data_IF_720237268395
#
_entry.id   IF_720237268395
#
_cell.length_a   1.000
_cell.length_b   1.000
_cell.length_c   1.000
_cell.angle_alpha   90.00
_cell.angle_beta   90.00
_cell.angle_gamma   90.00
#
_symmetry.space_group_name_H-M   'P 1'
#
loop_
_entity.id
_entity.type
_entity.pdbx_description
1 polymer ?
#
# COMPACT_ATOMS: atom_id res chain seq x y z
N UNK A 1 -2.40 21.32 -18.03
CA UNK A 1 -0.59 20.99 -19.18
C UNK A 1 0.40 21.16 -17.60
N UNK A 2 0.19 22.00 -17.22
CA UNK A 2 1.60 21.80 -15.65
C UNK A 2 1.69 20.69 -15.08
N UNK A 3 0.03 20.45 -14.59
CA UNK A 3 0.01 18.93 -13.57
C UNK A 3 0.42 17.85 -14.45
N UNK A 4 0.33 17.69 -15.52
CA UNK A 4 0.68 16.41 -16.11
C UNK A 4 2.07 16.12 -16.21
N UNK A 5 2.76 17.32 -16.79
CA UNK A 5 4.10 17.27 -16.78
C UNK A 5 5.02 17.01 -14.91
N UNK A 6 4.55 17.58 -13.94
CA UNK A 6 4.84 17.26 -12.50
C UNK A 6 4.63 15.91 -12.39
N UNK A 7 3.70 15.05 -12.97
CA UNK A 7 3.70 13.49 -12.90
C UNK A 7 4.15 12.59 -13.53
N UNK A 8 4.89 13.23 -14.33
CA UNK A 8 5.46 12.77 -15.67
C UNK A 8 7.61 12.85 -15.35
N UNK A 9 7.60 13.82 -14.61
CA UNK A 9 8.49 13.80 -13.46
C UNK A 9 9.03 12.71 -12.59
N UNK A 10 7.73 12.69 -11.83
CA UNK A 10 7.43 11.44 -10.84
C UNK A 10 7.50 10.30 -11.69
N UNK A 11 6.95 10.17 -12.70
CA UNK A 11 7.22 8.93 -13.60
C UNK A 11 8.82 8.25 -13.19
N UNK A 12 9.91 8.57 -13.07
CA UNK A 12 11.04 8.34 -12.79
C UNK A 12 11.23 7.96 -11.44
N UNK A 13 10.03 8.27 -10.41
CA UNK A 13 10.94 7.71 -8.94
C UNK A 13 10.25 5.86 -8.80
N UNK A 14 11.05 4.90 -8.87
CA UNK A 14 11.14 3.96 -8.51
C UNK A 14 10.25 3.27 -7.57
N UNK A 15 10.41 4.35 -6.56
CA UNK A 15 9.73 3.94 -5.28
C UNK A 15 7.87 4.44 -5.52
N UNK A 16 7.82 5.54 -6.63
CA UNK A 16 6.24 5.78 -6.80
C UNK A 16 5.79 4.80 -7.80
N UNK A 17 6.71 4.43 -8.79
CA UNK A 17 6.16 3.13 -9.46
C UNK A 17 6.01 1.37 -8.72
N UNK A 18 7.05 1.16 -7.72
CA UNK A 18 6.74 0.12 -6.97
C UNK A 18 5.57 0.10 -6.41
N UNK A 19 5.54 1.74 -5.41
CA UNK A 19 3.75 1.83 -4.70
C UNK A 19 2.92 1.43 -5.75
N UNK A 20 2.50 1.81 -6.67
CA UNK A 20 1.72 1.63 -7.83
C UNK A 20 1.54 0.12 -8.05
N UNK A 21 2.72 -0.42 -8.28
CA UNK A 21 2.56 -2.30 -8.72
C UNK A 21 2.28 -3.14 -7.80
N UNK A 22 2.49 -2.68 -6.45
CA UNK A 22 2.04 -3.47 -5.67
C UNK A 22 0.77 -3.66 -5.27
N UNK A 23 0.23 -2.08 -5.16
CA UNK A 23 -1.31 -1.60 -5.15
C UNK A 23 -2.29 -2.22 -5.87
N UNK A 24 -1.42 -2.37 -7.26
CA UNK A 24 -2.11 -2.99 -8.21
C UNK A 24 -2.37 -4.43 -7.88
N UNK A 25 -1.40 -5.17 -7.76
CA UNK A 25 -1.41 -6.08 -7.74
C UNK A 25 -2.65 -7.07 -6.27
N UNK A 26 -2.39 -6.27 -5.14
CA UNK A 26 -2.80 -6.11 -4.01
C UNK A 26 -4.87 -6.22 -4.69
N UNK A 27 -4.77 -5.25 -5.07
CA UNK A 27 -6.34 -4.85 -5.84
C UNK A 27 -6.93 -6.18 -6.99
N UNK A 28 -6.23 -6.03 -7.80
CA UNK A 28 -6.64 -7.46 -8.61
C UNK A 28 -6.72 -8.32 -8.13
N UNK A 29 -6.33 -8.87 -6.71
CA UNK A 29 -6.75 -10.15 -6.52
C UNK A 29 -8.06 -10.15 -5.43
N UNK A 30 -8.42 -8.77 -4.95
CA UNK A 30 -9.74 -8.52 -4.71
C UNK A 30 -10.69 -8.48 -6.13
N UNK A 31 -10.42 -8.68 -6.93
CA UNK A 31 -11.35 -8.62 -8.18
C UNK A 31 -11.66 -7.54 -8.65
N UNK A 32 -10.82 -6.57 -8.54
CA UNK A 32 -11.93 -4.96 -9.14
C UNK A 32 -10.80 -5.02 -10.44
N UNK A 33 -11.83 -4.22 -11.21
CA UNK A 33 -10.76 -3.66 -12.41
C UNK A 33 -10.80 -1.92 -12.05
N UNK A 34 -9.37 -1.41 -11.30
CA UNK A 34 -9.18 -0.08 -11.29
C UNK A 34 -9.20 0.75 -12.69
N UNK A 35 -9.71 2.01 -12.66
CA UNK A 35 -8.98 3.01 -13.96
C UNK A 35 -7.53 3.30 -13.38
N UNK A 36 -6.53 2.83 -13.33
CA UNK A 36 -5.82 3.04 -12.48
C UNK A 36 -5.27 3.68 -13.84
N UNK A 37 -4.51 4.88 -13.94
CA UNK A 37 -3.42 5.72 -15.33
C UNK A 37 -2.59 4.56 -15.56
N UNK A 38 -2.59 3.99 -16.98
CA UNK A 38 -1.75 2.92 -17.51
C UNK A 38 0.06 3.61 -17.74
N UNK A 39 0.55 3.84 -16.24
CA UNK A 39 1.74 4.35 -17.04
C UNK A 39 2.60 3.74 -17.67
N UNK A 40 3.35 4.33 -18.83
CA UNK A 40 3.95 3.93 -19.75
C UNK A 40 5.00 2.86 -19.49
N UNK A 41 5.35 1.84 -19.58
CA UNK A 41 6.12 0.41 -18.99
C UNK A 41 7.47 0.55 -19.21
N UNK A 42 8.47 1.64 -18.39
CA UNK A 42 9.71 1.03 -17.78
C UNK A 42 9.92 -0.40 -17.44
N UNK A 43 10.60 -1.44 -17.57
CA UNK A 43 10.89 -1.97 -16.38
C UNK A 43 11.06 -1.52 -15.20
N UNK A 44 10.11 -1.66 -14.55
CA UNK A 44 10.24 -1.67 -12.99
C UNK A 44 11.10 -2.77 -12.38
N UNK A 45 12.42 -2.18 -12.02
CA UNK A 45 13.59 -3.18 -11.59
C UNK A 45 13.18 -3.58 -10.13
N UNK A 46 12.07 -2.61 -9.25
CA UNK A 46 12.46 -2.70 -8.03
C UNK A 46 10.86 -3.41 -7.56
N UNK A 47 9.94 -4.03 -8.50
CA UNK A 47 8.67 -4.66 -7.78
C UNK A 47 8.84 -6.38 -8.78
N UNK A 48 9.12 -7.03 -8.11
CA UNK A 48 9.50 -8.44 -8.94
C UNK A 48 8.80 -9.21 -8.56
N UNK A 49 8.36 -10.79 -9.23
CA UNK A 49 7.79 -11.71 -9.29
C UNK A 49 7.56 -12.49 -7.58
N UNK A 50 8.95 -12.29 -6.81
CA UNK A 50 8.82 -12.83 -5.47
C UNK A 50 8.19 -11.67 -4.65
N UNK A 51 7.89 -10.41 -4.90
CA UNK A 51 7.41 -9.74 -4.35
C UNK A 51 5.93 -10.05 -4.51
N UNK A 52 5.26 -10.12 -5.26
CA UNK A 52 4.16 -11.31 -6.12
C UNK A 52 4.06 -12.06 -5.27
N UNK A 53 4.61 -12.99 -5.20
CA UNK A 53 4.59 -14.08 -4.25
C UNK A 53 4.49 -14.37 -3.01
N UNK A 54 5.28 -12.85 -2.28
CA UNK A 54 5.00 -12.97 -0.51
C UNK A 54 3.69 -11.98 -0.57
N UNK A 55 3.65 -11.09 -1.39
CA UNK A 55 1.93 -10.52 -1.41
C UNK A 55 0.85 -11.69 -1.50
N UNK A 56 1.10 -12.64 -2.36
CA UNK A 56 0.00 -13.55 -2.34
C UNK A 56 -0.41 -14.83 -1.21
N UNK A 57 0.94 -15.12 -0.83
CA UNK A 57 1.17 -15.78 0.74
C UNK A 57 0.29 -15.52 1.51
N UNK A 58 0.74 -13.89 2.24
CA UNK A 58 1.17 -12.35 3.43
C UNK A 58 -0.97 -12.75 3.41
N UNK A 59 -1.39 -11.89 2.01
CA UNK A 59 -2.97 -11.93 2.32
C UNK A 59 -4.03 -13.12 2.14
N UNK A 60 -3.09 -14.08 1.74
CA UNK A 60 -3.98 -15.30 1.56
C UNK A 60 -4.26 -15.51 3.21
N UNK A 61 -3.04 -15.73 4.76
CA UNK A 61 -2.97 -15.95 5.83
C UNK A 61 -3.83 -14.39 6.43
N UNK A 62 -3.35 -13.45 6.44
CA UNK A 62 -4.51 -12.24 7.10
C UNK A 62 -4.95 -11.49 6.21
N UNK A 63 -5.61 -11.78 4.95
CA UNK A 63 -7.06 -10.91 4.17
C UNK A 63 -8.01 -10.50 4.64
N UNK A 64 -8.24 -11.49 5.52
CA UNK A 64 -9.78 -11.66 6.09
C UNK A 64 -9.64 -11.21 7.39
N UNK A 65 -8.42 -11.18 8.17
CA UNK A 65 -8.27 -10.44 9.38
C UNK A 65 -8.53 -8.75 9.02
N UNK A 66 -7.77 -8.75 8.13
CA UNK A 66 -7.40 -7.36 7.66
C UNK A 66 -8.96 -6.70 7.49
N UNK A 67 -9.74 -7.45 6.35
CA UNK A 67 -11.06 -6.68 5.62
C UNK A 67 -12.46 -6.57 6.91
N UNK A 68 -12.22 -7.58 7.91
CA UNK A 68 -12.62 -8.08 8.89
C UNK A 68 -12.85 -6.73 10.05
N UNK A 69 -11.50 -6.32 9.92
CA UNK A 69 -11.46 -4.94 10.81
C UNK A 69 -11.72 -3.70 10.21
N UNK A 70 -11.75 -3.42 8.80
CA UNK A 70 -12.29 -2.52 7.88
C UNK A 70 -13.52 -2.17 8.03
N UNK A 71 -14.53 -3.72 8.45
CA UNK A 71 -15.71 -3.62 8.36
C UNK A 71 -16.38 -3.56 9.27
N UNK A 72 -15.17 -3.66 10.44
CA UNK A 72 -15.73 -3.52 12.18
C UNK A 72 -15.34 -1.84 12.52
N UNK A 73 -14.79 -1.30 11.93
CA UNK A 73 -14.54 -0.22 11.90
C UNK A 73 -15.59 0.88 11.37
N UNK A 74 -15.98 0.61 10.18
CA UNK A 74 -17.47 0.87 9.42
C UNK A 74 -18.66 1.30 10.06
N UNK A 75 -18.86 -0.28 11.10
CA UNK A 75 -19.98 -0.79 11.52
C UNK A 75 -19.78 0.54 12.44
N UNK A 76 -19.25 0.57 13.21
CA UNK A 76 -19.54 1.86 14.26
C UNK A 76 -19.11 2.90 13.99
N UNK A 77 -19.02 3.45 12.83
CA UNK A 77 -19.25 4.84 11.99
C UNK A 77 -20.69 5.24 12.17
N UNK A 78 -21.05 5.98 12.78
CA UNK A 78 -22.60 6.15 13.01
C UNK A 78 -23.30 7.17 11.65
N UNK A 79 -22.22 7.86 11.37
CA UNK A 79 -22.42 8.49 10.03
C UNK A 79 -21.99 7.61 8.61
N UNK A 80 -22.68 7.45 7.84
CA UNK A 80 -22.71 6.25 7.11
C UNK A 80 -21.64 7.47 5.50
N UNK A 81 -21.33 8.61 5.99
CA UNK A 81 -20.60 9.29 4.62
C UNK A 81 -19.05 9.01 5.19
N UNK A 82 -18.62 8.70 7.09
CA UNK A 82 -17.76 8.49 7.10
C UNK A 82 -17.07 6.80 7.31
N UNK A 83 -18.37 5.77 6.56
CA UNK A 83 -17.98 4.51 6.41
C UNK A 83 -17.59 4.13 5.37
N UNK A 84 -16.41 3.51 5.45
CA UNK A 84 -15.15 2.95 4.08
C UNK A 84 -14.52 4.30 3.57
N UNK A 85 -14.11 5.88 4.15
CA UNK A 85 -14.14 7.30 3.78
C UNK A 85 -12.07 7.32 4.26
N UNK A 86 -11.49 8.00 3.53
CA UNK A 86 -10.33 8.20 3.92
C UNK A 86 -10.02 8.46 5.40
N UNK A 87 -10.82 8.59 6.32
CA UNK A 87 -11.10 8.55 7.77
C UNK A 87 -10.95 7.16 8.42
N UNK A 88 -11.72 6.41 7.47
CA UNK A 88 -11.85 4.75 7.90
C UNK A 88 -10.36 4.25 7.55
N UNK A 89 -9.60 4.52 6.30
CA UNK A 89 -8.78 4.42 5.94
C UNK A 89 -7.64 4.83 7.17
N UNK A 90 -7.16 5.94 7.31
CA UNK A 90 -6.52 6.34 8.04
C UNK A 90 -5.98 5.93 9.39
N UNK A 91 -7.27 5.46 10.12
CA UNK A 91 -7.64 4.96 11.21
C UNK A 91 -6.93 3.03 11.04
N UNK A 92 -7.73 2.39 10.60
CA UNK A 92 -6.75 1.28 9.90
C UNK A 92 -5.45 0.92 9.62
N UNK A 93 -5.21 1.80 9.09
CA UNK A 93 -3.54 1.80 8.35
C UNK A 93 -3.29 2.08 9.61
N UNK A 94 -3.35 2.74 10.44
CA UNK A 94 -2.39 2.87 11.36
C UNK A 94 -2.40 1.87 12.67
N UNK A 95 -3.50 1.13 12.66
CA UNK A 95 -3.33 -0.45 13.56
C UNK A 95 -2.35 -1.11 12.75
N UNK A 96 -2.94 -1.44 11.32
CA UNK A 96 -2.22 -2.41 10.31
C UNK A 96 -0.64 -2.13 10.54
N UNK A 97 -0.32 -0.81 10.41
CA UNK A 97 0.99 -0.21 10.72
C UNK A 97 1.59 -1.00 11.79
N UNK A 98 1.08 -0.84 12.88
CA UNK A 98 1.69 -0.60 14.35
C UNK A 98 2.04 -2.85 14.58
N UNK A 99 0.62 -3.25 13.57
CA UNK A 99 0.85 -4.67 13.56
C UNK A 99 1.28 -5.21 13.26
N UNK A 100 1.88 -5.23 11.87
CA UNK A 100 2.94 -5.61 11.10
C UNK A 100 4.00 -4.69 10.44
N UNK A 101 3.96 -3.78 10.74
CA UNK A 101 5.62 -2.84 11.24
C UNK A 101 6.80 -4.08 11.78
N UNK A 102 7.84 -4.39 10.78
CA UNK A 102 8.84 -5.39 10.86
C UNK A 102 9.75 -5.05 11.75
N UNK A 103 10.53 -5.80 12.69
CA UNK A 103 11.32 -5.05 13.44
C UNK A 103 12.44 -6.59 13.31
N UNK A 104 13.83 -6.70 12.66
CA UNK A 104 13.55 -5.51 11.61
C UNK A 104 13.20 -5.37 10.73
N UNK A 105 13.46 -4.36 9.64
CA UNK A 105 13.01 -4.46 8.07
C UNK A 105 13.91 -4.88 7.32
N UNK A 106 13.63 -6.17 6.99
CA UNK A 106 13.72 -7.55 6.00
C UNK A 106 12.90 -7.51 4.96
N UNK A 107 13.57 -6.59 3.61
CA UNK A 107 12.45 -7.04 2.46
C UNK A 107 11.25 -7.60 2.13
N UNK A 108 11.22 -8.76 2.97
CA UNK A 108 9.88 -9.31 3.00
C UNK A 108 8.97 -8.73 4.09
N UNK A 109 9.51 -8.57 5.13
CA UNK A 109 8.50 -7.67 6.12
C UNK A 109 8.06 -6.02 5.61
N UNK A 110 9.05 -5.88 4.69
CA UNK A 110 8.61 -4.39 4.17
C UNK A 110 7.42 -4.59 3.21
N UNK A 111 7.81 -5.47 2.82
CA UNK A 111 6.47 -6.28 1.29
C UNK A 111 5.53 -6.18 2.07
N UNK A 112 5.41 -7.18 3.09
CA UNK A 112 4.38 -7.31 3.87
C UNK A 112 3.51 -6.42 4.86
N UNK A 113 4.02 -5.29 4.98
CA UNK A 113 3.60 -3.94 5.16
C UNK A 113 2.77 -3.20 4.17
N UNK A 114 3.59 -3.05 3.54
CA UNK A 114 3.06 -2.32 1.85
C UNK A 114 1.78 -2.90 1.95
N UNK A 115 1.77 -4.01 1.49
CA UNK A 115 0.98 -4.97 1.02
C UNK A 115 -0.40 -5.07 1.90
N UNK A 116 -0.21 -5.04 3.60
CA UNK A 116 -1.42 -4.81 4.57
C UNK A 116 -1.97 -3.24 4.59
N UNK A 117 -1.49 -2.20 4.06
CA UNK A 117 -1.59 -1.03 3.89
C UNK A 117 -2.68 -0.85 2.36
N UNK A 118 -2.44 -1.66 1.40
CA UNK A 118 -3.21 -1.42 0.39
C UNK A 118 -4.11 -2.24 0.52
N UNK A 119 -4.18 -3.50 1.40
CA UNK A 119 -5.05 -4.04 1.52
C UNK A 119 -6.26 -3.40 2.21
N UNK A 120 -5.95 -2.59 3.06
CA UNK A 120 -7.10 -1.45 3.89
C UNK A 120 -7.52 -0.68 2.97
N UNK A 121 -6.79 0.09 2.03
CA UNK A 121 -6.89 1.07 1.02
C UNK A 121 -8.50 0.26 0.40
N UNK A 122 -7.76 -1.01 -0.50
CA UNK A 122 -8.72 -2.13 -1.40
C UNK A 122 -9.95 -2.11 -1.16
N UNK A 123 -9.87 -2.74 0.52
CA UNK A 123 -11.35 -2.62 1.33
C UNK A 123 -12.27 -1.59 1.14
N UNK A 124 -11.69 -0.54 1.54
CA UNK A 124 -11.94 1.07 1.37
C UNK A 124 -12.59 1.49 0.18
N UNK A 125 -12.03 1.46 -1.08
CA UNK A 125 -12.56 1.33 -2.08
C UNK A 125 -13.27 0.57 -2.61
N UNK A 126 -13.68 -0.54 -2.34
CA UNK A 126 -14.89 -1.34 -2.94
C UNK A 126 -15.57 -1.11 -2.51
N UNK A 127 -15.84 -0.45 -1.14
CA UNK A 127 -17.23 0.14 -0.87
C UNK A 127 -17.42 1.83 -1.09
N UNK A 128 -16.68 2.55 -1.69
CA UNK A 128 -16.47 3.49 -2.01
C UNK A 128 -16.01 3.67 -2.84
N UNK A 129 -15.63 4.07 -4.14
CA UNK A 129 -14.79 4.61 -5.16
C UNK A 129 -14.84 5.72 -5.58
N UNK A 130 -15.73 6.65 -4.48
CA UNK A 130 -15.61 8.34 -4.41
C UNK A 130 -14.11 8.78 -3.56
N UNK A 131 -13.65 7.59 -2.80
CA UNK A 131 -12.51 8.17 -1.81
C UNK A 131 -11.03 8.07 -2.28
N UNK A 132 -9.95 8.81 -1.77
CA UNK A 132 -8.87 8.66 -2.16
C UNK A 132 -7.79 7.87 -1.43
N UNK A 133 -8.30 6.74 -0.68
CA UNK A 133 -7.21 6.21 -0.08
C UNK A 133 -6.19 5.32 -0.85
N UNK A 134 -6.96 4.76 -2.37
CA UNK A 134 -5.69 4.07 -3.27
C UNK A 134 -4.52 4.97 -3.03
N UNK A 135 -4.83 6.71 -3.77
CA UNK A 135 -3.73 7.77 -3.57
C UNK A 135 -3.58 7.82 -2.31
N UNK A 136 -3.94 8.13 -1.34
CA UNK A 136 -3.04 7.99 -0.04
C UNK A 136 -2.09 6.79 0.34
N UNK A 137 -2.48 5.13 -0.50
CA UNK A 137 -2.09 4.39 -0.04
C UNK A 137 -0.75 4.46 -0.64
N UNK A 138 -0.64 4.51 -1.76
CA UNK A 138 0.55 5.04 -3.10
C UNK A 138 1.72 5.93 -2.26
N UNK A 139 0.91 7.17 -1.85
CA UNK A 139 1.90 8.05 -0.95
C UNK A 139 2.60 7.57 0.13
N UNK A 140 1.56 6.80 0.65
CA UNK A 140 2.68 6.42 1.91
C UNK A 140 3.43 5.12 2.01
N UNK A 141 3.02 4.20 0.71
CA UNK A 141 4.11 3.34 0.21
C UNK A 141 5.54 3.60 0.04
N UNK A 142 5.25 5.33 -1.01
CA UNK A 142 6.19 5.45 -1.58
C UNK A 142 7.07 5.96 -0.60
N UNK A 143 6.44 7.09 0.42
CA UNK A 143 7.33 7.33 1.47
C UNK A 143 8.28 6.18 2.42
N UNK A 144 7.34 5.10 2.55
CA UNK A 144 8.21 4.32 3.05
C UNK A 144 9.50 3.38 2.61
N UNK A 145 9.12 3.53 0.94
CA UNK A 145 10.36 2.81 0.21
C UNK A 145 10.85 4.51 0.12
N UNK A 146 11.23 5.39 -0.43
CA UNK A 146 11.96 6.18 0.45
C UNK A 146 12.91 6.63 1.33
N UNK A 147 12.22 6.20 2.73
CA UNK A 147 12.73 6.23 3.72
C UNK A 147 13.84 4.84 4.07
N UNK A 148 13.42 3.63 3.98
CA UNK A 148 13.84 2.38 3.30
C UNK A 148 15.18 2.66 2.76
N UNK A 149 15.15 3.03 1.27
CA UNK A 149 16.30 3.15 0.60
C UNK A 149 17.10 4.79 1.08
N UNK A 150 17.05 5.51 1.84
CA UNK A 150 17.51 6.68 2.67
C UNK A 150 18.77 6.11 3.30
N UNK A 151 18.12 4.67 3.94
CA UNK A 151 19.08 3.90 5.17
C UNK A 151 20.00 2.95 4.56
N UNK A 152 20.50 2.74 3.18
CA UNK A 152 21.45 1.52 2.84
C UNK A 152 20.04 0.72 1.78
N UNK A 153 20.85 -0.21 1.34
CA UNK A 153 19.78 -1.29 0.66
C UNK A 153 19.46 -2.21 2.20
N UNK A 154 18.51 -2.96 2.37
CA UNK A 154 17.84 -3.54 3.00
C UNK A 154 18.73 -4.43 3.80
N UNK A 155 19.94 -5.18 3.38
CA UNK A 155 20.81 -5.54 4.39
C UNK A 155 21.81 -4.81 5.15
N UNK A 156 21.48 -3.37 5.64
CA UNK A 156 22.40 -2.95 6.22
C UNK A 156 21.43 -2.32 7.39
N UNK A 157 20.03 -3.02 8.02
CA UNK A 157 19.12 -1.66 8.69
C UNK A 157 19.05 -3.02 10.04
N UNK A 158 19.90 -4.03 10.14
CA UNK A 158 20.43 -4.57 11.45
C UNK A 158 21.35 -3.63 12.49
N UNK A 159 21.47 -2.88 12.45
CA UNK A 159 22.27 -2.00 13.54
C UNK A 159 22.10 -0.46 13.68
N UNK A 160 21.61 -0.45 14.77
CA UNK A 160 21.59 0.57 15.52
C UNK A 160 20.55 0.99 16.90
N UNK A 161 20.21 0.05 17.75
CA UNK A 161 20.06 0.75 18.63
C UNK A 161 20.97 1.14 19.21
N UNK A 162 21.52 2.09 20.12
CA UNK A 162 22.31 3.24 21.06
C UNK A 162 20.97 3.84 21.56
#
# INVERSE_FOLDING_TARGET
MEEERSLMDDMRDDGYRFAHDLITEVIKRSGIDVPFVNFPNPENFLFTNAHKRIIREFLAEVGEYIETQVEGYAARCKDSKYSYSDFNYFDNRFKVIKEFKPEPYSEEGFVKLCAAIAQVAACNYLRNEKCDVLIHAMEDVHNFVKKVLSRGTLQHSSLADD
#
